data_IF_031187778593
#
_entry.id   IF_031187778593
#
_cell.length_a   1.000
_cell.length_b   1.000
_cell.length_c   1.000
_cell.angle_alpha   90.00
_cell.angle_beta   90.00
_cell.angle_gamma   90.00
#
_symmetry.space_group_name_H-M   'P 1'
#
loop_
_entity.id
_entity.type
_entity.pdbx_description
1 polymer ?
#
# COMPACT_ATOMS: atom_id res chain seq x y z
N UNK A 1 -1.75 3.70 -16.63
CA UNK A 1 -0.33 4.34 -17.30
C UNK A 1 0.36 5.25 -17.10
N UNK A 2 -0.18 6.24 -15.99
CA UNK A 2 0.91 7.31 -15.30
C UNK A 2 2.00 6.49 -14.66
N UNK A 3 1.77 5.42 -13.60
CA UNK A 3 2.58 4.38 -13.04
C UNK A 3 3.63 3.79 -13.54
N UNK A 4 3.19 3.50 -14.62
CA UNK A 4 3.70 2.34 -15.54
C UNK A 4 4.78 3.03 -16.56
N UNK A 5 4.59 4.69 -16.90
CA UNK A 5 4.68 5.21 -17.29
C UNK A 5 6.59 6.27 -16.38
N UNK A 6 6.09 6.65 -15.29
CA UNK A 6 7.24 6.73 -14.25
C UNK A 6 8.38 5.63 -13.62
N UNK A 7 7.48 4.31 -13.41
CA UNK A 7 8.39 3.31 -13.44
C UNK A 7 10.07 3.00 -14.59
N UNK A 8 9.16 3.20 -15.87
CA UNK A 8 9.86 3.12 -16.72
C UNK A 8 11.27 4.20 -16.90
N UNK A 9 10.87 5.68 -16.66
CA UNK A 9 11.37 6.34 -16.62
C UNK A 9 12.60 6.05 -15.59
N UNK A 10 12.36 6.18 -14.65
CA UNK A 10 13.43 5.67 -13.50
C UNK A 10 14.40 4.31 -13.90
N UNK A 11 13.84 3.21 -14.56
CA UNK A 11 14.81 2.03 -15.01
C UNK A 11 15.60 2.46 -16.15
N UNK A 12 14.88 3.44 -16.80
CA UNK A 12 15.98 4.05 -17.97
C UNK A 12 17.06 4.79 -17.20
N UNK A 13 17.15 5.83 -16.31
CA UNK A 13 17.85 6.45 -15.51
C UNK A 13 18.76 5.43 -15.13
N UNK A 14 17.91 4.64 -14.41
CA UNK A 14 19.20 3.23 -13.18
C UNK A 14 19.68 2.50 -14.52
N UNK A 15 19.58 1.99 -15.28
CA UNK A 15 20.04 1.62 -16.45
C UNK A 15 21.38 2.38 -16.78
N UNK A 16 20.98 3.43 -17.42
CA UNK A 16 22.14 4.70 -17.96
C UNK A 16 23.39 4.98 -17.02
N UNK A 17 23.11 4.99 -15.99
CA UNK A 17 23.54 5.49 -14.06
C UNK A 17 24.49 4.06 -14.30
N UNK A 18 24.12 2.86 -14.48
CA UNK A 18 24.83 1.97 -14.38
C UNK A 18 26.28 1.37 -15.52
N UNK A 19 25.43 1.86 -16.45
CA UNK A 19 26.06 1.76 -17.81
C UNK A 19 27.28 2.39 -18.18
N UNK A 20 27.50 3.68 -17.72
CA UNK A 20 28.74 4.73 -16.89
C UNK A 20 29.44 4.48 -16.32
N UNK A 21 28.66 4.24 -15.13
CA UNK A 21 29.86 3.15 -14.25
C UNK A 21 30.75 2.28 -14.33
N UNK A 22 30.05 1.44 -15.54
CA UNK A 22 30.27 0.32 -15.58
C UNK A 22 31.48 0.61 -16.46
N UNK A 23 31.37 1.94 -17.50
CA UNK A 23 32.33 1.89 -19.06
C UNK A 23 33.36 2.68 -18.15
N UNK A 24 33.38 3.68 -17.39
CA UNK A 24 34.66 4.30 -16.34
C UNK A 24 35.20 3.35 -16.17
N UNK A 25 34.70 2.26 -14.94
CA UNK A 25 35.25 1.43 -13.82
C UNK A 25 36.49 0.60 -14.91
N UNK A 26 35.42 0.33 -16.21
CA UNK A 26 36.04 -1.06 -16.56
C UNK A 26 37.37 -0.29 -17.81
N UNK A 27 37.21 1.09 -18.55
CA UNK A 27 38.37 1.86 -18.50
C UNK A 27 39.25 2.10 -18.01
N UNK A 28 39.00 2.81 -16.48
CA UNK A 28 39.96 3.09 -15.74
C UNK A 28 40.89 2.03 -15.65
N UNK A 29 40.11 0.70 -14.88
CA UNK A 29 40.62 -0.69 -14.44
C UNK A 29 41.53 -0.92 -15.56
N UNK A 30 41.31 -0.27 -17.16
CA UNK A 30 42.73 -1.32 -18.15
C UNK A 30 43.52 -0.07 -18.38
N UNK A 31 43.39 0.93 -17.94
CA UNK A 31 44.32 1.97 -17.95
C UNK A 31 45.20 1.99 -16.55
N UNK A 32 44.58 1.93 -16.13
CA UNK A 32 45.56 1.24 -14.44
C UNK A 32 46.01 0.17 -14.80
N UNK A 33 45.93 -1.08 -15.35
CA UNK A 33 46.68 -2.47 -15.60
C UNK A 33 47.64 -2.19 -16.97
N UNK A 34 47.57 -1.05 -17.59
CA UNK A 34 48.76 -1.15 -18.61
C UNK A 34 49.24 -0.18 -18.04
N UNK A 35 49.46 1.07 -17.51
CA UNK A 35 50.57 1.77 -16.66
C UNK A 35 51.70 1.08 -15.38
N UNK A 36 50.28 0.18 -14.84
CA UNK A 36 51.58 0.12 -13.21
C UNK A 36 51.73 -1.41 -13.67
N UNK A 37 51.41 -2.42 -14.65
CA UNK A 37 52.07 -3.71 -14.63
C UNK A 37 52.43 -4.16 -15.79
N UNK A 38 52.81 -2.90 -16.79
CA UNK A 38 53.70 -3.18 -17.94
C UNK A 38 55.61 -2.52 -17.65
N UNK A 39 55.59 -3.14 -16.96
CA UNK A 39 57.00 -3.42 -16.69
C UNK A 39 57.92 -4.40 -17.46
N UNK A 40 57.25 -5.18 -18.99
CA UNK A 40 57.49 -5.96 -19.50
C UNK A 40 56.69 -5.31 -20.94
N UNK A 41 57.77 -5.36 -21.99
CA UNK A 41 57.58 -5.38 -23.52
C UNK A 41 55.84 -5.11 -24.15
N UNK A 42 55.53 -3.85 -24.70
CA UNK A 42 54.78 -3.60 -25.29
C UNK A 42 53.92 -4.68 -26.12
N UNK A 43 54.92 -5.14 -26.81
CA UNK A 43 54.64 -5.85 -28.17
C UNK A 43 53.47 -7.15 -27.91
N UNK A 44 54.05 -8.14 -27.19
CA UNK A 44 52.87 -9.37 -27.03
C UNK A 44 51.66 -8.67 -26.19
N UNK A 45 51.45 -7.59 -25.32
CA UNK A 45 50.45 -7.66 -24.77
C UNK A 45 49.28 -7.05 -25.37
N UNK A 46 49.97 -5.97 -26.63
CA UNK A 46 49.24 -4.68 -27.05
C UNK A 46 47.63 -5.19 -27.55
N UNK A 47 47.82 -6.37 -28.53
CA UNK A 47 46.86 -7.37 -28.81
C UNK A 47 45.23 -7.49 -27.72
N UNK A 48 45.67 -8.19 -26.35
CA UNK A 48 45.00 -8.39 -25.85
C UNK A 48 44.16 -7.11 -24.86
N UNK A 49 44.71 -6.29 -24.75
CA UNK A 49 44.23 -4.56 -24.32
C UNK A 49 43.56 -4.26 -25.99
N UNK A 50 43.60 -4.22 -26.74
CA UNK A 50 43.29 -3.84 -27.84
C UNK A 50 41.81 -4.49 -27.65
N UNK A 51 41.65 -5.61 -27.58
CA UNK A 51 40.54 -6.68 -27.93
C UNK A 51 39.87 -6.37 -26.39
N UNK A 52 39.94 -6.03 -25.49
CA UNK A 52 39.09 -5.80 -24.46
C UNK A 52 38.41 -4.43 -24.75
N UNK A 53 39.36 -3.60 -25.38
CA UNK A 53 38.46 -2.54 -25.83
C UNK A 53 37.37 -2.51 -26.78
N UNK A 54 37.99 -3.50 -27.94
CA UNK A 54 36.79 -3.71 -29.01
C UNK A 54 35.76 -4.42 -28.33
N UNK A 55 35.97 -5.31 -27.67
CA UNK A 55 34.91 -5.93 -26.90
C UNK A 55 33.94 -5.18 -26.04
N UNK A 56 34.41 -4.33 -25.39
CA UNK A 56 33.61 -3.33 -24.47
C UNK A 56 32.59 -2.23 -25.19
N UNK A 57 33.04 -1.62 -26.44
CA UNK A 57 32.97 -0.25 -27.35
C UNK A 57 31.54 -1.40 -27.64
N UNK A 58 31.64 -2.49 -28.33
CA UNK A 58 30.56 -3.29 -28.52
C UNK A 58 29.70 -3.54 -27.78
N UNK A 59 30.16 -3.99 -26.69
CA UNK A 59 29.24 -4.28 -25.34
C UNK A 59 28.32 -3.07 -25.54
N UNK A 60 28.80 -1.78 -25.34
CA UNK A 60 28.32 -0.43 -25.31
C UNK A 60 27.17 -0.37 -26.14
N UNK A 61 27.97 -0.47 -27.57
CA UNK A 61 26.81 -0.24 -28.58
C UNK A 61 25.67 -1.10 -28.51
N UNK A 62 25.59 -2.22 -28.10
CA UNK A 62 24.30 -3.40 -28.07
C UNK A 62 23.71 -2.37 -27.08
N UNK A 63 23.76 -2.23 -26.21
CA UNK A 63 22.98 -1.67 -24.76
C UNK A 63 22.46 -0.11 -25.19
N UNK A 64 23.27 0.52 -26.29
CA UNK A 64 22.68 1.77 -26.31
C UNK A 64 21.66 1.45 -27.67
N UNK A 65 21.76 0.53 -28.11
CA UNK A 65 20.61 0.05 -29.15
C UNK A 65 19.38 -0.26 -28.17
N UNK A 66 19.88 -1.52 -27.62
CA UNK A 66 18.79 -1.87 -26.32
C UNK A 66 17.59 -0.75 -25.75
N UNK A 67 18.43 0.29 -25.42
CA UNK A 67 18.01 1.60 -24.94
C UNK A 67 16.71 2.26 -26.22
N UNK A 68 17.51 2.33 -27.01
CA UNK A 68 16.87 3.45 -28.17
C UNK A 68 15.38 2.27 -28.52
N UNK A 69 15.23 1.08 -28.30
CA UNK A 69 14.20 -0.28 -28.56
C UNK A 69 13.65 -0.46 -27.33
N UNK A 70 13.36 0.71 -26.25
CA UNK A 70 12.95 0.81 -25.17
C UNK A 70 12.76 -0.88 -24.14
N UNK A 71 13.83 -1.43 -24.57
CA UNK A 71 14.11 -2.71 -24.20
C UNK A 71 14.86 -2.58 -22.92
N UNK A 72 14.96 -1.61 -21.91
CA UNK A 72 16.11 -1.11 -21.08
C UNK A 72 15.95 -2.17 -19.97
N UNK A 73 15.04 -3.23 -19.50
CA UNK A 73 14.94 -4.05 -18.73
C UNK A 73 15.89 -5.14 -19.01
N UNK A 74 16.39 -5.36 -20.44
CA UNK A 74 17.34 -6.49 -20.94
C UNK A 74 19.05 -5.62 -20.62
N UNK A 75 19.16 -4.51 -20.54
CA UNK A 75 20.80 -3.61 -20.87
C UNK A 75 21.37 -4.62 -19.55
N UNK A 76 20.53 -4.41 -18.43
CA UNK A 76 21.50 -5.16 -16.75
C UNK A 76 21.91 -6.44 -17.11
N UNK A 77 21.19 -7.26 -17.78
CA UNK A 77 21.44 -9.01 -18.05
C UNK A 77 22.22 -9.07 -19.38
N UNK A 78 22.31 -8.30 -20.11
CA UNK A 78 23.35 -8.20 -21.48
C UNK A 78 24.68 -7.80 -20.77
N UNK A 79 24.98 -6.46 -19.83
CA UNK A 79 26.24 -6.33 -19.56
C UNK A 79 26.70 -7.82 -18.77
N UNK A 80 25.71 -8.26 -17.98
CA UNK A 80 26.70 -9.93 -16.99
C UNK A 80 27.19 -10.75 -18.24
N UNK A 81 25.62 -11.08 -19.45
CA UNK A 81 26.51 -11.96 -20.43
C UNK A 81 27.73 -11.61 -20.88
N UNK A 82 27.78 -10.57 -21.21
CA UNK A 82 28.86 -9.87 -22.23
C UNK A 82 30.05 -10.51 -21.64
N UNK A 83 30.19 -9.94 -20.01
CA UNK A 83 31.12 -10.21 -18.79
C UNK A 83 31.45 -12.18 -18.73
N UNK A 84 30.13 -12.67 -19.02
CA UNK A 84 30.85 -14.29 -18.77
C UNK A 84 30.84 -14.87 -19.86
N UNK A 85 30.66 -14.35 -21.07
CA UNK A 85 31.37 -14.50 -22.48
C UNK A 85 32.42 -14.33 -22.53
N UNK A 86 32.95 -12.82 -22.16
CA UNK A 86 34.44 -13.05 -22.27
C UNK A 86 35.29 -13.98 -20.78
N UNK A 87 35.10 -13.79 -20.00
CA UNK A 87 35.74 -14.77 -19.01
C UNK A 87 35.43 -16.14 -19.41
N UNK A 88 34.59 -16.95 -20.16
CA UNK A 88 34.54 -18.27 -20.64
C UNK A 88 35.63 -18.41 -21.72
N UNK A 89 35.53 -17.17 -22.75
CA UNK A 89 37.10 -17.19 -23.86
C UNK A 89 38.35 -17.55 -23.18
N UNK A 90 38.85 -16.47 -22.18
CA UNK A 90 39.64 -16.36 -21.36
C UNK A 90 40.30 -17.68 -20.27
N UNK A 91 38.72 -18.73 -20.11
CA UNK A 91 39.42 -19.68 -19.70
C UNK A 91 39.99 -20.67 -20.77
N UNK A 92 39.31 -20.96 -21.87
CA UNK A 92 39.47 -21.34 -23.13
C UNK A 92 40.85 -21.21 -24.09
N UNK A 93 40.77 -19.78 -23.69
CA UNK A 93 42.51 -18.83 -24.02
C UNK A 93 43.85 -19.79 -23.42
N UNK A 94 43.29 -19.97 -21.40
CA UNK A 94 44.19 -20.25 -21.25
C UNK A 94 44.53 -22.29 -20.98
N UNK A 95 43.30 -22.70 -21.35
CA UNK A 95 43.52 -24.05 -21.56
C UNK A 95 44.12 -24.40 -22.97
N UNK A 96 44.15 -23.64 -23.83
CA UNK A 96 44.91 -24.27 -24.86
C UNK A 96 46.28 -23.44 -25.16
N UNK A 97 46.62 -22.23 -24.30
CA UNK A 97 47.91 -21.91 -24.64
C UNK A 97 48.75 -22.19 -23.99
N UNK A 98 48.24 -22.84 -22.52
CA UNK A 98 48.70 -22.88 -21.49
C UNK A 98 49.88 -21.03 -20.53
N UNK A 99 49.18 -19.87 -21.11
CA UNK A 99 49.67 -18.74 -21.17
C UNK A 99 48.68 -18.13 -20.07
N UNK A 100 48.82 -17.67 -18.46
CA UNK A 100 49.00 -16.11 -17.44
C UNK A 100 48.28 -17.19 -16.64
N UNK A 101 48.90 -17.11 -15.49
CA UNK A 101 48.67 -17.21 -14.36
C UNK A 101 46.97 -16.96 -13.94
N UNK A 102 46.29 -17.53 -13.45
CA UNK A 102 44.69 -17.24 -13.40
C UNK A 102 44.54 -15.95 -12.09
N UNK A 103 44.62 -14.76 -12.67
CA UNK A 103 44.22 -13.40 -11.37
C UNK A 103 42.78 -13.51 -11.10
N UNK A 104 42.63 -14.55 -10.08
CA UNK A 104 41.03 -14.84 -9.73
C UNK A 104 41.00 -13.64 -8.64
N UNK A 105 39.70 -13.11 -8.93
CA UNK A 105 38.99 -11.73 -8.59
C UNK A 105 38.86 -10.53 -9.21
N UNK A 106 37.99 -10.71 -10.18
CA UNK A 106 37.30 -9.53 -10.93
C UNK A 106 36.67 -8.73 -10.06
N UNK A 107 37.22 -7.43 -10.66
CA UNK A 107 36.59 -5.65 -9.72
C UNK A 107 35.22 -5.78 -10.73
N UNK A 108 34.61 -6.07 -11.36
CA UNK A 108 33.67 -5.96 -12.36
C UNK A 108 32.67 -6.82 -11.88
N UNK A 109 33.15 -7.74 -10.99
CA UNK A 109 32.37 -9.08 -10.36
C UNK A 109 31.58 -8.04 -9.12
N UNK A 110 32.23 -7.21 -8.35
CA UNK A 110 31.85 -6.57 -7.32
C UNK A 110 30.69 -5.56 -7.69
N UNK A 111 30.99 -4.86 -8.75
CA UNK A 111 29.88 -3.94 -9.68
C UNK A 111 28.59 -4.44 -9.48
N UNK A 112 28.82 -5.47 -10.11
CA UNK A 112 27.00 -6.15 -10.33
C UNK A 112 26.72 -6.88 -9.17
N UNK A 113 27.20 -7.13 -8.34
CA UNK A 113 26.75 -6.92 -7.03
C UNK A 113 25.87 -5.95 -6.51
N UNK A 114 27.04 -4.70 -6.50
CA UNK A 114 26.53 -3.24 -5.77
C UNK A 114 25.57 -2.81 -6.79
N UNK A 115 25.08 -2.99 -8.13
CA UNK A 115 23.92 -2.47 -8.37
C UNK A 115 22.65 -3.42 -8.42
N UNK A 116 22.83 -4.55 -7.82
CA UNK A 116 21.84 -5.89 -7.59
C UNK A 116 20.67 -4.54 -6.47
N UNK A 117 21.06 -3.74 -5.44
CA UNK A 117 19.87 -3.15 -4.79
C UNK A 117 19.63 -2.22 -5.22
N UNK A 118 20.21 -1.38 -6.46
CA UNK A 118 19.72 -0.19 -7.60
C UNK A 118 18.41 -0.54 -8.49
N UNK A 119 18.68 -1.75 -8.97
CA UNK A 119 17.60 -2.64 -9.59
C UNK A 119 16.17 -3.07 -8.89
N UNK A 120 16.35 -3.14 -7.33
CA UNK A 120 15.36 -3.50 -6.80
C UNK A 120 14.44 -4.97 -7.49
N UNK A 121 15.47 -5.79 -8.01
CA UNK A 121 15.12 -6.88 -9.19
C UNK A 121 15.30 -8.45 -8.49
N UNK A 122 14.68 -8.97 -7.93
CA UNK A 122 14.72 -10.23 -7.12
C UNK A 122 15.75 -11.08 -8.04
N UNK A 123 15.08 -11.02 -9.67
CA UNK A 123 15.43 -12.15 -11.01
C UNK A 123 17.01 -11.95 -11.17
N UNK A 124 17.18 -10.52 -11.41
CA UNK A 124 18.59 -9.91 -11.42
C UNK A 124 19.64 -10.54 -10.51
N UNK A 125 19.00 -10.55 -9.20
CA UNK A 125 19.97 -10.36 -8.40
C UNK A 125 20.15 -12.25 -8.57
N UNK A 126 19.02 -13.06 -8.41
CA UNK A 126 19.70 -14.37 -8.90
C UNK A 126 19.93 -15.15 -10.07
N UNK A 127 19.81 -13.77 -11.14
CA UNK A 127 20.97 -14.10 -12.22
C UNK A 127 21.77 -13.90 -11.57
N UNK A 128 23.03 -12.72 -11.20
CA UNK A 128 24.14 -12.21 -10.90
C UNK A 128 24.60 -13.58 -9.93
N UNK A 129 24.20 -14.28 -8.96
CA UNK A 129 24.21 -15.15 -8.00
C UNK A 129 24.55 -16.64 -9.52
N UNK A 130 23.20 -17.24 -9.41
CA UNK A 130 23.49 -18.13 -10.84
C UNK A 130 25.33 -18.11 -11.11
N UNK A 131 24.92 -17.14 -11.70
CA UNK A 131 26.21 -16.31 -13.32
C UNK A 131 27.54 -16.87 -12.07
N UNK A 132 27.94 -16.11 -10.68
CA UNK A 132 29.49 -15.54 -10.23
C UNK A 132 29.76 -16.77 -9.97
N UNK A 133 28.74 -17.74 -9.00
CA UNK A 133 28.99 -19.22 -8.75
C UNK A 133 28.93 -19.90 -9.57
N UNK A 134 28.17 -20.04 -10.42
CA UNK A 134 28.31 -21.04 -11.74
C UNK A 134 30.01 -21.04 -12.61
N UNK A 135 30.52 -19.59 -12.75
CA UNK A 135 31.71 -19.51 -12.94
C UNK A 135 32.86 -19.85 -12.02
N UNK A 136 33.12 -19.87 -10.62
CA UNK A 136 33.64 -20.06 -9.58
C UNK A 136 33.70 -22.12 -9.55
N UNK A 137 32.56 -22.53 -9.67
CA UNK A 137 32.52 -23.66 -9.68
C UNK A 137 33.13 -23.94 -11.24
N UNK A 138 33.20 -23.66 -12.41
CA UNK A 138 33.73 -23.55 -13.56
C UNK A 138 35.61 -24.25 -13.05
N UNK A 139 35.84 -23.13 -12.50
CA UNK A 139 37.32 -23.07 -12.16
C UNK A 139 37.62 -23.90 -11.20
N UNK A 140 37.07 -24.16 -10.51
CA UNK A 140 37.15 -25.16 -9.39
C UNK A 140 37.27 -26.84 -9.88
N UNK A 141 36.32 -27.25 -10.67
CA UNK A 141 36.61 -28.07 -11.70
C UNK A 141 37.05 -28.14 -12.81
N UNK A 142 37.21 -27.29 -13.72
CA UNK A 142 38.42 -27.68 -14.92
C UNK A 142 39.55 -26.77 -15.04
N UNK A 143 39.60 -26.37 -13.79
CA UNK A 143 41.37 -25.74 -13.99
C UNK A 143 41.95 -26.05 -12.48
N UNK A 144 40.82 -27.19 -11.68
CA UNK A 144 41.31 -27.41 -10.07
C UNK A 144 42.41 -26.82 -9.32
N UNK A 145 41.80 -25.27 -9.78
CA UNK A 145 42.78 -24.17 -9.04
C UNK A 145 42.26 -24.31 -7.59
N UNK A 146 42.91 -24.68 -6.35
CA UNK A 146 42.41 -24.59 -4.79
C UNK A 146 41.87 -23.01 -4.69
N UNK A 147 42.79 -21.75 -5.15
CA UNK A 147 42.35 -20.53 -5.18
C UNK A 147 40.79 -19.86 -4.94
N UNK A 148 40.26 -21.10 -6.51
CA UNK A 148 39.07 -21.06 -6.69
C UNK A 148 37.89 -20.80 -5.59
N UNK A 149 38.58 -22.13 -4.76
CA UNK A 149 37.40 -22.37 -3.43
C UNK A 149 37.56 -21.04 -2.40
N UNK A 150 38.41 -20.43 -2.25
CA UNK A 150 38.19 -19.62 -1.43
C UNK A 150 37.47 -18.28 -2.46
N UNK A 151 37.43 -17.98 -3.31
CA UNK A 151 36.59 -16.67 -4.03
C UNK A 151 35.35 -17.61 -3.98
N UNK A 152 34.78 -18.30 -4.33
CA UNK A 152 33.76 -19.16 -3.97
C UNK A 152 33.27 -18.76 -2.84
N UNK A 153 33.73 -18.63 -1.82
CA UNK A 153 33.20 -18.50 -0.39
C UNK A 153 33.31 -17.43 -0.07
N UNK A 154 34.11 -16.71 -0.53
CA UNK A 154 34.01 -15.27 -0.45
C UNK A 154 32.53 -14.40 -0.96
N UNK A 155 32.76 -14.51 -2.49
CA UNK A 155 31.05 -14.19 -3.27
C UNK A 155 29.92 -14.76 -3.01
N UNK A 156 30.35 -15.61 -2.68
CA UNK A 156 28.36 -16.25 -1.86
C UNK A 156 28.08 -15.72 -0.25
N UNK A 157 29.67 -15.47 0.52
CA UNK A 157 29.45 -14.46 1.49
C UNK A 157 28.49 -13.26 1.52
N UNK A 158 29.27 -12.35 0.56
CA UNK A 158 29.16 -11.08 -0.09
C UNK A 158 27.59 -11.07 -1.04
N UNK A 159 27.64 -12.31 -1.59
CA UNK A 159 25.88 -12.65 -2.06
C UNK A 159 24.78 -12.37 -1.19
N UNK A 160 24.92 -13.14 -0.22
CA UNK A 160 23.89 -13.62 1.02
C UNK A 160 24.15 -12.15 1.45
N UNK A 161 25.44 -11.63 2.17
CA UNK A 161 24.69 -10.32 2.57
C UNK A 161 23.90 -9.06 1.76
N UNK A 162 24.52 -9.08 0.59
CA UNK A 162 23.57 -8.16 -0.29
C UNK A 162 21.93 -8.53 -0.40
N UNK A 163 21.90 -10.22 -0.49
CA UNK A 163 20.85 -10.55 -0.31
C UNK A 163 19.78 -10.39 0.66
N UNK A 164 20.33 -10.42 1.99
CA UNK A 164 19.69 -9.30 2.89
C UNK A 164 19.17 -8.47 3.17
N UNK A 165 20.20 -7.27 2.84
CA UNK A 165 20.05 -5.76 2.59
C UNK A 165 19.04 -5.36 1.48
N UNK A 166 19.13 -6.22 0.21
CA UNK A 166 18.15 -6.27 -0.63
C UNK A 166 16.42 -6.44 0.08
N UNK A 167 16.39 -7.20 0.92
CA UNK A 167 15.02 -7.95 1.59
C UNK A 167 14.69 -7.08 2.29
N UNK A 168 15.54 -6.72 3.11
CA UNK A 168 15.19 -5.19 4.51
C UNK A 168 14.97 -3.77 3.52
N UNK A 169 15.86 -3.68 2.23
CA UNK A 169 15.73 -2.61 1.75
C UNK A 169 13.82 -2.16 0.48
N UNK A 170 13.43 -3.35 0.37
CA UNK A 170 12.81 -3.63 -0.15
C UNK A 170 11.53 -3.34 0.95
N UNK A 171 11.60 -4.37 2.02
CA UNK A 171 10.31 -3.86 2.46
C UNK A 171 10.36 -3.05 3.43
N UNK A 172 11.44 -1.87 3.51
CA UNK A 172 11.46 -0.41 4.20
C UNK A 172 11.03 0.40 2.63
N UNK A 173 11.04 0.23 1.85
CA UNK A 173 10.34 1.25 0.99
C UNK A 173 9.15 0.67 0.88
N UNK A 174 8.66 -0.61 0.90
CA UNK A 174 7.06 -0.46 1.11
C UNK A 174 6.45 -0.14 1.86
N UNK A 175 6.96 -0.34 3.05
CA UNK A 175 6.56 0.60 3.93
C UNK A 175 6.21 2.20 4.82
N UNK A 176 7.61 2.91 3.65
CA UNK A 176 7.26 4.04 3.26
C UNK A 176 6.29 4.46 2.61
N UNK A 177 6.06 3.64 1.56
CA UNK A 177 5.19 4.01 0.40
C UNK A 177 3.78 3.64 0.61
N UNK A 178 3.44 2.96 1.82
CA UNK A 178 2.24 2.51 2.65
C UNK A 178 2.15 4.12 3.20
N UNK A 179 3.27 4.30 4.31
CA UNK A 179 3.14 5.63 5.32
C UNK A 179 2.76 6.81 4.45
N UNK A 180 3.31 7.15 3.15
CA UNK A 180 2.99 8.51 2.03
C UNK A 180 1.32 8.51 2.01
N UNK A 181 1.27 7.31 1.48
CA UNK A 181 -0.50 6.73 0.99
C UNK A 181 -0.88 7.35 2.26
N UNK A 182 -1.10 6.79 3.55
CA UNK A 182 -1.78 7.18 4.60
C UNK A 182 -1.86 9.01 5.05
N UNK A 183 -0.39 9.38 4.63
CA UNK A 183 -0.73 10.59 5.32
C UNK A 183 -1.33 11.39 3.85
N UNK A 184 -1.09 10.95 3.29
CA UNK A 184 -1.66 11.99 1.53
C UNK A 184 -3.44 11.69 1.48
N UNK A 185 -3.62 10.51 2.23
CA UNK A 185 -5.21 10.18 2.67
C UNK A 185 -5.42 11.08 3.73
N UNK A 186 -4.80 10.95 4.71
CA UNK A 186 -5.29 11.98 6.19
C UNK A 186 -4.81 13.67 5.75
N UNK A 187 -4.04 13.60 5.18
CA UNK A 187 -4.29 15.18 4.14
C UNK A 187 -4.80 15.56 3.98
N UNK A 188 -5.61 14.91 2.69
CA UNK A 188 -6.89 15.19 2.21
C UNK A 188 -8.30 15.35 2.55
N UNK A 189 -8.37 14.29 3.59
CA UNK A 189 -9.59 14.75 4.56
C UNK A 189 -9.50 15.53 5.58
N UNK A 190 -8.19 16.46 6.22
CA UNK A 190 -7.68 17.13 6.93
C UNK A 190 -8.45 18.87 6.68
N UNK A 191 -7.70 18.72 4.99
CA UNK A 191 -8.23 20.31 4.05
C UNK A 191 -9.85 20.18 3.82
N UNK A 192 -10.28 18.94 3.46
CA UNK A 192 -11.69 19.22 3.12
C UNK A 192 -12.46 19.38 4.65
N UNK A 193 -12.10 18.88 5.62
CA UNK A 193 -12.64 18.88 6.92
C UNK A 193 -12.68 20.45 7.28
N UNK A 194 -11.67 20.87 7.07
CA UNK A 194 -11.81 22.67 7.46
C UNK A 194 -12.37 23.49 6.35
N UNK A 195 -12.00 22.87 5.46
CA UNK A 195 -12.82 23.68 3.90
C UNK A 195 -14.73 23.96 4.46
N UNK A 196 -15.21 21.90 5.19
CA UNK A 196 -16.17 21.80 5.06
C UNK A 196 -17.15 23.03 6.80
N UNK A 197 -15.93 22.70 7.63
CA UNK A 197 -16.73 23.80 8.32
C UNK A 197 -17.07 24.84 8.60
N UNK A 198 -16.14 25.72 7.63
CA UNK A 198 -16.26 26.93 7.37
C UNK A 198 -17.47 27.06 6.03
N UNK A 199 -17.61 26.24 5.12
CA UNK A 199 -18.87 26.42 4.33
C UNK A 199 -19.68 26.47 4.64
N UNK A 200 -19.97 24.56 5.56
CA UNK A 200 -20.87 24.23 6.29
C UNK A 200 -21.95 25.59 7.30
N UNK A 201 -21.41 25.82 7.98
CA UNK A 201 -21.55 26.88 8.53
C UNK A 201 -22.57 28.07 7.45
N UNK A 202 -21.72 28.55 6.63
CA UNK A 202 -22.01 29.62 5.75
C UNK A 202 -23.54 28.82 4.96
N UNK A 203 -23.68 27.62 4.71
CA UNK A 203 -24.64 27.15 4.16
C UNK A 203 -25.84 26.90 4.71
N UNK A 204 -25.59 26.48 6.21
CA UNK A 204 -26.68 26.21 6.75
C UNK A 204 -27.35 27.27 7.06
N UNK A 205 -26.74 28.52 7.59
CA UNK A 205 -27.46 29.88 7.72
C UNK A 205 -28.52 30.47 6.20
N UNK A 206 -28.05 29.49 5.12
CA UNK A 206 -29.28 30.60 4.41
C UNK A 206 -30.48 29.54 4.22
N UNK A 207 -30.36 28.43 3.99
CA UNK A 207 -31.17 26.76 4.70
C UNK A 207 -31.88 26.76 5.83
N UNK A 208 -31.11 27.81 6.75
CA UNK A 208 -32.18 27.79 7.92
C UNK A 208 -33.55 29.20 7.07
N UNK A 209 -32.96 30.09 6.92
CA UNK A 209 -33.68 30.66 6.02
C UNK A 209 -35.13 30.59 5.03
N UNK A 210 -34.60 29.76 3.94
CA UNK A 210 -35.53 29.16 3.17
C UNK A 210 -36.10 28.12 3.61
N UNK A 211 -35.95 27.11 4.99
CA UNK A 211 -36.83 26.46 5.75
C UNK A 211 -37.86 27.61 6.53
N UNK A 212 -37.77 28.34 7.13
CA UNK A 212 -38.39 29.35 7.59
C UNK A 212 -39.27 29.95 6.87
N UNK A 213 -38.96 30.44 5.50
CA UNK A 213 -39.85 31.18 4.98
C UNK A 213 -40.94 30.21 3.89
N UNK A 214 -40.31 29.00 4.03
CA UNK A 214 -41.04 27.48 3.49
C UNK A 214 -42.32 27.40 4.25
N UNK A 215 -41.93 27.36 5.56
CA UNK A 215 -42.58 26.65 6.69
C UNK A 215 -43.96 27.64 6.43
N UNK A 216 -43.67 28.70 6.56
CA UNK A 216 -44.68 30.25 6.94
C UNK A 216 -45.52 30.31 5.39
N UNK A 217 -45.21 29.97 4.77
CA UNK A 217 -45.48 29.93 2.66
C UNK A 217 -46.90 28.50 3.13
N UNK A 218 -46.82 27.42 3.69
CA UNK A 218 -46.97 25.92 3.78
C UNK A 218 -48.13 26.46 5.19
N UNK A 219 -48.11 27.13 6.29
CA UNK A 219 -49.10 27.40 6.89
C UNK A 219 -50.19 28.44 6.07
N UNK A 220 -49.88 29.31 5.73
CA UNK A 220 -50.55 29.87 4.24
C UNK A 220 -51.31 28.80 2.80
N UNK A 221 -50.79 27.91 2.49
CA UNK A 221 -51.14 27.26 1.75
C UNK A 221 -50.98 25.67 2.09
N UNK A 222 -52.16 24.98 3.15
CA UNK A 222 -52.03 23.56 3.77
C UNK A 222 -51.71 22.50 2.44
N UNK A 223 -52.85 22.79 2.13
CA UNK A 223 -53.05 21.73 1.32
C UNK A 223 -52.24 21.66 -0.15
N UNK A 224 -51.18 22.62 -0.41
CA UNK A 224 -49.93 22.47 -1.44
C UNK A 224 -48.64 21.25 -1.07
N UNK A 225 -48.74 20.38 -1.66
CA UNK A 225 -48.01 19.32 -1.31
C UNK A 225 -46.24 19.79 -1.72
N UNK A 226 -46.04 21.17 -2.82
CA UNK A 226 -44.77 21.35 -2.66
C UNK A 226 -44.21 21.70 -2.16
N UNK A 227 -44.70 22.52 -0.83
CA UNK A 227 -44.16 23.22 0.25
C UNK A 227 -43.69 21.77 1.43
N UNK A 228 -44.11 20.99 1.86
CA UNK A 228 -44.10 19.59 1.99
C UNK A 228 -42.57 19.10 1.60
N UNK A 229 -42.63 18.99 0.15
CA UNK A 229 -41.51 18.62 -0.34
C UNK A 229 -40.13 19.34 -0.58
N UNK A 230 -40.65 20.74 -0.75
CA UNK A 230 -39.65 21.76 -0.38
C UNK A 230 -38.58 21.74 0.86
N UNK A 231 -39.56 21.58 2.16
CA UNK A 231 -39.29 21.49 3.44
C UNK A 231 -37.88 20.25 3.68
N UNK A 232 -38.54 18.95 2.87
CA UNK A 232 -37.88 17.45 2.73
C UNK A 232 -36.61 17.94 2.42
N UNK A 233 -36.62 18.73 1.20
CA UNK A 233 -35.54 18.80 0.27
C UNK A 233 -34.26 19.59 1.49
N UNK A 234 -35.34 20.94 2.03
CA UNK A 234 -34.07 21.64 2.88
C UNK A 234 -33.39 20.61 3.87
N UNK A 235 -34.47 19.59 4.62
CA UNK A 235 -33.91 18.83 5.45
C UNK A 235 -32.48 17.99 4.67
N UNK A 236 -32.82 17.32 3.85
CA UNK A 236 -31.76 16.64 3.48
C UNK A 236 -30.75 17.04 2.85
N UNK A 237 -30.66 18.40 2.85
CA UNK A 237 -29.17 19.19 2.44
C UNK A 237 -28.29 19.51 3.83
N UNK A 238 -29.19 19.99 4.68
CA UNK A 238 -29.09 20.09 5.95
C UNK A 238 -28.42 18.86 6.69
N UNK A 239 -29.07 17.90 6.52
CA UNK A 239 -28.38 16.59 7.01
C UNK A 239 -26.91 16.30 6.29
N UNK A 240 -26.91 16.54 4.50
CA UNK A 240 -25.81 16.54 4.03
C UNK A 240 -24.80 16.89 4.45
N UNK A 241 -24.89 18.37 4.88
CA UNK A 241 -23.96 19.29 5.06
C UNK A 241 -23.15 19.10 6.75
N UNK A 242 -24.36 18.53 7.56
CA UNK A 242 -23.60 17.65 9.03
C UNK A 242 -22.81 16.63 8.76
N UNK A 243 -23.05 15.90 7.92
CA UNK A 243 -22.38 14.82 7.63
C UNK A 243 -20.98 15.16 7.44
N UNK A 244 -21.23 16.21 6.25
CA UNK A 244 -19.31 16.84 5.72
C UNK A 244 -18.67 17.71 7.14
N UNK A 245 -19.57 18.55 7.79
CA UNK A 245 -19.15 19.42 9.03
C UNK A 245 -19.03 18.21 10.26
N UNK A 246 -18.52 17.03 9.91
CA UNK A 246 -18.42 15.75 11.23
C UNK A 246 -17.13 15.63 10.40
N UNK A 247 -16.94 14.99 9.09
CA UNK A 247 -15.72 14.92 8.66
C UNK A 247 -14.89 15.60 9.66
N UNK A 248 -14.98 16.87 9.27
CA UNK A 248 -14.35 18.38 9.52
C UNK A 248 -13.46 18.61 11.09
N UNK A 249 -14.98 17.94 11.80
CA UNK A 249 -14.82 18.78 13.54
C UNK A 249 -13.42 17.24 14.10
N UNK A 250 -12.06 17.48 14.22
CA UNK A 250 -11.31 16.50 14.82
C UNK A 250 -11.51 17.54 16.30
N UNK A 251 -12.73 17.05 17.02
CA UNK A 251 -12.66 17.29 18.24
C UNK A 251 -12.03 16.62 18.80
N UNK A 252 -10.79 16.58 20.04
CA UNK A 252 -10.22 15.38 20.68
C UNK A 252 -11.12 14.64 21.73
N UNK A 253 -10.81 13.37 21.53
CA UNK A 253 -11.41 12.14 22.00
C UNK A 253 -11.59 12.25 23.34
N UNK A 254 -12.39 12.29 24.14
CA UNK A 254 -12.48 11.41 25.70
C UNK A 254 -12.69 10.34 26.08
N UNK A 255 -11.42 9.84 26.41
CA UNK A 255 -11.79 8.31 26.57
C UNK A 255 -12.44 7.89 28.46
N UNK A 256 -13.21 7.22 28.05
CA UNK A 256 -14.04 6.64 29.50
C UNK A 256 -14.54 5.99 29.62
N UNK A 257 -14.29 4.68 30.62
CA UNK A 257 -15.18 3.47 29.98
C UNK A 257 -16.91 3.38 30.02
N UNK A 258 -16.79 2.87 29.28
CA UNK A 258 -18.73 2.46 28.98
C UNK A 258 -18.79 1.64 28.62
N UNK A 259 -20.41 0.91 28.54
CA UNK A 259 -20.71 -0.27 28.33
C UNK A 259 -21.25 -0.13 26.91
N UNK A 260 -20.30 -0.95 26.61
CA UNK A 260 -20.68 -0.76 24.56
C UNK A 260 -22.18 -1.26 24.43
N UNK A 261 -22.51 -2.31 24.44
CA UNK A 261 -24.00 -2.98 24.80
C UNK A 261 -24.70 -1.83 24.50
N UNK A 262 -24.88 -0.95 25.89
CA UNK A 262 -25.88 0.24 25.93
C UNK A 262 -25.39 1.22 24.56
N UNK A 263 -24.01 1.54 24.21
CA UNK A 263 -24.00 2.51 23.22
C UNK A 263 -24.54 1.86 21.73
N UNK A 264 -24.50 0.69 21.63
CA UNK A 264 -25.12 0.30 20.61
C UNK A 264 -26.71 0.48 20.68
N UNK A 265 -27.35 0.04 21.96
CA UNK A 265 -28.46 -0.06 22.06
C UNK A 265 -29.28 1.38 22.12
N UNK A 266 -28.67 1.90 22.17
CA UNK A 266 -29.22 3.77 22.63
C UNK A 266 -28.85 4.25 21.56
N UNK A 267 -28.38 3.75 20.20
CA UNK A 267 -28.08 4.19 18.80
C UNK A 267 -29.34 3.39 18.14
N UNK A 268 -29.73 2.59 18.15
CA UNK A 268 -30.88 1.39 17.34
C UNK A 268 -31.90 2.30 18.34
N UNK A 269 -32.04 2.82 19.41
CA UNK A 269 -33.37 3.68 20.34
C UNK A 269 -34.01 5.19 19.06
N UNK A 270 -32.49 5.59 18.71
CA UNK A 270 -32.64 6.76 18.14
C UNK A 270 -33.41 6.25 16.87
N UNK A 271 -32.49 5.57 16.27
CA UNK A 271 -33.29 4.94 15.08
C UNK A 271 -34.78 4.01 14.85
N UNK A 272 -35.51 4.12 16.03
CA UNK A 272 -36.76 2.84 15.97
C UNK A 272 -37.46 3.29 15.13
N UNK A 273 -38.18 4.74 14.75
CA UNK A 273 -38.90 5.18 14.20
C UNK A 273 -38.50 5.02 12.75
N UNK A 274 -37.43 4.89 12.01
CA UNK A 274 -37.13 4.57 10.92
C UNK A 274 -37.40 3.51 10.89
N UNK A 275 -37.06 2.21 11.31
CA UNK A 275 -36.82 1.09 11.72
C UNK A 275 -38.32 0.35 11.38
N UNK A 276 -39.57 1.04 12.13
CA UNK A 276 -40.60 0.56 11.74
C UNK A 276 -41.12 1.05 10.93
N UNK A 277 -40.42 2.26 10.36
CA UNK A 277 -41.27 2.72 8.93
C UNK A 277 -40.53 2.00 7.82
N UNK A 278 -39.52 1.24 8.00
CA UNK A 278 -39.57 0.62 6.79
C UNK A 278 -39.47 -0.93 7.00
N UNK A 279 -40.39 -1.55 8.31
CA UNK A 279 -40.94 -2.37 8.45
C UNK A 279 -39.78 -3.67 8.61
N UNK A 280 -38.43 -3.10 9.24
CA UNK A 280 -37.17 -4.21 9.85
C UNK A 280 -37.14 -4.45 11.31
N UNK A 281 -37.14 -5.29 11.32
CA UNK A 281 -36.65 -6.27 12.73
C UNK A 281 -35.61 -6.70 13.06
N UNK A 282 -35.80 -6.02 14.18
CA UNK A 282 -34.55 -6.12 15.54
C UNK A 282 -34.71 -7.25 15.60
N UNK A 283 -33.25 -8.48 15.89
CA UNK A 283 -32.62 -9.21 16.36
C UNK A 283 -31.87 -8.41 17.03
N UNK A 284 -31.27 -8.87 18.51
CA UNK A 284 -30.31 -8.48 19.50
C UNK A 284 -29.88 -9.21 20.50
N UNK A 285 -28.89 -9.90 20.30
CA UNK A 285 -27.85 -11.11 20.49
C UNK A 285 -26.95 -10.02 21.42
N UNK A 286 -26.99 -9.55 22.08
CA UNK A 286 -26.10 -8.73 22.90
C UNK A 286 -26.49 -9.30 24.27
N UNK A 287 -25.43 -9.96 24.66
CA UNK A 287 -24.58 -10.77 25.87
C UNK A 287 -24.97 -9.94 27.14
N UNK A 288 -25.55 -10.51 28.14
CA UNK A 288 -26.01 -9.66 29.52
C UNK A 288 -25.33 -9.23 30.01
N UNK A 289 -23.91 -9.74 29.33
CA UNK A 289 -22.56 -9.13 29.99
C UNK A 289 -22.14 -7.75 30.27
N UNK A 290 -22.04 -6.90 31.63
CA UNK A 290 -21.63 -5.54 30.64
C UNK A 290 -20.13 -5.74 30.47
N UNK A 291 -19.98 -4.74 29.28
CA UNK A 291 -18.44 -5.00 28.48
C UNK A 291 -18.05 -3.76 28.44
N UNK A 292 -17.01 -3.75 29.59
CA UNK A 292 -16.32 -2.43 29.09
C UNK A 292 -16.00 -1.91 28.07
N UNK A 293 -15.36 -0.95 27.79
CA UNK A 293 -14.66 -0.26 26.58
C UNK A 293 -14.25 1.33 27.23
N UNK A 294 -12.95 1.64 27.02
CA UNK A 294 -11.85 2.87 27.14
C UNK A 294 -12.38 3.39 25.83
N UNK A 295 -13.54 4.33 25.37
CA UNK A 295 -13.97 5.31 24.52
C UNK A 295 -14.73 6.54 24.66
N UNK A 296 -14.78 7.05 23.32
CA UNK A 296 -15.53 8.24 23.56
C UNK A 296 -16.89 7.99 23.10
N UNK A 297 -17.77 8.16 23.85
CA UNK A 297 -19.22 7.22 24.14
C UNK A 297 -20.34 8.17 22.58
N UNK A 298 -19.34 9.40 22.49
CA UNK A 298 -20.46 10.44 21.18
C UNK A 298 -19.80 9.74 20.17
N UNK A 299 -18.40 9.40 19.61
CA UNK A 299 -18.01 9.02 18.51
C UNK A 299 -18.47 7.61 18.64
N UNK A 300 -18.36 6.94 19.02
CA UNK A 300 -18.84 5.58 18.78
C UNK A 300 -20.23 5.07 18.80
N UNK A 301 -21.13 6.09 19.25
CA UNK A 301 -22.61 6.03 18.99
C UNK A 301 -22.40 6.53 17.32
N UNK A 302 -21.93 7.51 17.15
CA UNK A 302 -21.93 8.08 16.12
C UNK A 302 -21.81 6.71 15.17
N UNK A 303 -20.54 5.97 15.65
CA UNK A 303 -20.68 4.83 14.18
C UNK A 303 -21.36 3.54 14.60
N UNK A 304 -21.77 3.66 15.42
CA UNK A 304 -23.20 2.85 14.95
C UNK A 304 -24.27 3.00 14.72
N UNK A 305 -24.47 4.62 15.05
CA UNK A 305 -25.37 5.51 13.77
C UNK A 305 -25.62 5.24 12.41
N UNK A 306 -24.42 5.05 11.87
CA UNK A 306 -23.60 5.16 10.55
C UNK A 306 -23.89 4.39 10.24
N UNK A 307 -23.66 2.90 10.87
CA UNK A 307 -23.85 1.56 10.38
C UNK A 307 -24.78 1.10 10.38
N UNK A 308 -25.94 1.35 11.11
CA UNK A 308 -27.04 0.83 11.29
C UNK A 308 -27.90 1.36 10.66
N UNK A 309 -27.90 2.88 9.85
CA UNK A 309 -28.65 4.06 8.97
C UNK A 309 -28.55 3.40 7.52
N UNK A 310 -27.00 2.76 7.51
CA UNK A 310 -26.94 2.09 5.91
C UNK A 310 -27.63 1.07 5.79
N UNK A 311 -27.67 -0.35 7.12
CA UNK A 311 -28.33 -1.06 6.94
C UNK A 311 -29.86 -1.18 6.76
N UNK A 312 -30.77 -0.05 7.54
CA UNK A 312 -31.89 -0.14 7.12
C UNK A 312 -32.11 0.65 5.68
N UNK A 313 -31.00 1.33 5.20
CA UNK A 313 -31.01 1.80 3.96
C UNK A 313 -31.11 0.78 2.61
N UNK A 314 -30.49 -0.13 3.27
CA UNK A 314 -30.53 -1.74 1.71
C UNK A 314 -31.47 -2.37 2.62
N UNK A 315 -32.29 -1.84 2.74
CA UNK A 315 -33.78 -2.43 3.53
C UNK A 315 -34.81 -2.32 3.20
N UNK A 316 -35.42 -1.52 2.38
CA UNK A 316 -36.17 -0.54 1.90
C UNK A 316 -37.86 -1.46 2.19
N UNK A 317 -37.49 -2.37 1.48
CA UNK A 317 -39.02 -3.42 1.77
C UNK A 317 -38.78 -4.24 2.82
N UNK A 318 -38.38 -3.43 3.98
CA UNK A 318 -38.71 -4.31 5.12
C UNK A 318 -37.49 -5.52 4.91
N UNK A 319 -36.83 -5.92 6.43
CA UNK A 319 -35.82 -7.46 6.59
C UNK A 319 -35.22 -7.04 8.25
N UNK A 320 -34.69 -7.72 8.50
CA UNK A 320 -33.65 -8.17 9.78
C UNK A 320 -32.23 -7.95 9.73
N UNK A 321 -32.09 -6.72 11.06
CA UNK A 321 -31.01 -5.99 11.45
C UNK A 321 -31.04 -7.31 12.84
N UNK A 322 -29.54 -7.74 12.21
CA UNK A 322 -29.15 -8.39 13.77
C UNK A 322 -27.73 -7.53 14.05
N UNK A 323 -27.79 -7.42 15.71
CA UNK A 323 -26.80 -6.56 16.20
C UNK A 323 -26.05 -8.08 17.10
N UNK A 324 -24.97 -8.06 17.20
CA UNK A 324 -24.16 -9.17 17.83
C UNK A 324 -22.91 -9.03 19.09
N UNK A 325 -22.98 -8.89 20.12
CA UNK A 325 -21.86 -8.32 20.68
C UNK A 325 -21.02 -9.73 21.20
N UNK A 326 -19.90 -9.62 21.08
CA UNK A 326 -18.84 -10.81 21.26
C UNK A 326 -17.31 -10.35 22.23
N UNK A 327 -16.59 -11.01 23.16
CA UNK A 327 -15.69 -11.05 23.70
C UNK A 327 -15.09 -11.44 22.45
N UNK A 328 -13.74 -10.59 21.71
CA UNK A 328 -12.89 -11.10 20.90
C UNK A 328 -11.59 -11.26 21.86
N UNK A 329 -11.62 -12.83 22.69
CA UNK A 329 -10.25 -12.53 23.73
C UNK A 329 -10.48 -11.97 24.60
N UNK A 330 -9.34 -11.62 25.99
CA UNK A 330 -9.25 -10.84 26.88
C UNK A 330 -9.38 -8.95 26.72
N UNK A 331 -8.90 -8.70 25.20
CA UNK A 331 -8.59 -7.61 25.49
C UNK A 331 -9.06 -6.84 24.39
N UNK A 332 -10.03 -7.54 23.59
CA UNK A 332 -10.95 -6.74 22.52
C UNK A 332 -12.27 -7.24 22.86
N UNK A 333 -13.07 -6.65 22.00
CA UNK A 333 -14.66 -6.91 21.63
C UNK A 333 -14.86 -6.41 20.62
N UNK A 334 -16.31 -7.51 19.81
CA UNK A 334 -16.40 -7.37 18.37
C UNK A 334 -18.06 -7.22 18.75
N UNK A 335 -18.02 -6.03 17.76
CA UNK A 335 -20.09 -5.36 17.55
C UNK A 335 -20.01 -5.74 15.45
N UNK A 336 -20.78 -7.16 15.83
CA UNK A 336 -21.42 -7.25 14.27
C UNK A 336 -22.72 -6.22 14.45
N UNK A 337 -23.23 -5.81 13.06
CA UNK A 337 -24.30 -5.80 12.96
C UNK A 337 -24.44 -5.96 11.33
N UNK A 338 -25.51 -7.12 11.29
CA UNK A 338 -25.86 -7.91 10.30
C UNK A 338 -27.44 -7.29 9.62
N UNK A 339 -27.12 -6.87 8.66
CA UNK A 339 -28.16 -6.95 7.46
C UNK A 339 -28.58 -7.79 6.32
N UNK A 340 -30.01 -8.12 6.19
CA UNK A 340 -30.16 -9.15 5.12
C UNK A 340 -31.01 -8.29 3.89
N UNK A 341 -30.64 -7.11 3.37
CA UNK A 341 -30.59 -6.24 2.65
C UNK A 341 -29.84 -6.29 1.22
N UNK A 342 -29.75 -5.64 0.40
CA UNK A 342 -29.42 -5.72 -1.43
C UNK A 342 -28.32 -6.40 -1.26
N UNK A 343 -27.11 -5.98 -0.29
CA UNK A 343 -25.70 -6.31 -0.05
C UNK A 343 -25.00 -5.36 -1.17
N UNK A 344 -23.40 -5.69 -1.26
CA UNK A 344 -22.59 -4.92 -1.88
C UNK A 344 -21.65 -5.71 -3.12
N UNK A 345 -21.82 -5.16 -4.05
CA UNK A 345 -21.20 -6.54 -5.27
C UNK A 345 -19.50 -6.04 -4.86
N UNK A 346 -19.05 -7.94 -4.96
CA UNK A 346 -17.64 -7.72 -4.64
C UNK A 346 -16.30 -7.08 -4.91
N UNK A 347 -16.70 -6.43 -5.83
CA UNK A 347 -15.50 -5.61 -6.42
C UNK A 347 -15.36 -4.11 -5.80
N UNK A 348 -16.65 -3.87 -5.15
CA UNK A 348 -17.12 -2.53 -4.43
C UNK A 348 -16.97 -2.62 -3.48
N UNK A 349 -16.79 -4.19 -2.14
CA UNK A 349 -16.82 -3.81 -0.72
C UNK A 349 -15.12 -3.10 -0.05
N UNK A 350 -14.10 -3.20 -1.33
CA UNK A 350 -12.82 -2.63 -1.01
C UNK A 350 -13.02 -1.20 -0.96
N UNK A 351 -14.02 -0.34 -1.62
CA UNK A 351 -14.14 0.74 -1.85
C UNK A 351 -14.91 1.82 -0.64
N UNK A 352 -15.86 0.89 -0.29
CA UNK A 352 -17.02 1.44 0.51
C UNK A 352 -17.01 2.75 1.73
N UNK A 353 -15.23 2.18 2.21
CA UNK A 353 -14.39 3.48 3.11
C UNK A 353 -13.94 4.59 2.25
N UNK A 354 -13.78 3.92 1.02
CA UNK A 354 -13.44 5.38 0.78
C UNK A 354 -13.66 6.84 0.65
N UNK A 355 -13.45 8.05 1.02
CA UNK A 355 -14.22 9.25 0.88
C UNK A 355 -14.45 9.64 -0.71
N UNK A 356 -16.07 9.77 -0.48
CA UNK A 356 -17.03 9.98 -1.69
C UNK A 356 -17.29 9.13 -2.46
N UNK A 357 -17.17 7.87 -1.75
CA UNK A 357 -17.63 6.33 -2.41
C UNK A 357 -19.36 6.26 -1.85
N UNK A 358 -19.67 6.46 -3.14
CA UNK A 358 -21.32 5.95 -3.37
C UNK A 358 -21.62 5.81 -4.28
N UNK A 359 -22.82 4.27 -4.44
CA UNK A 359 -23.80 4.19 -5.58
C UNK A 359 -24.98 5.03 -5.08
N UNK A 360 -25.46 5.56 -4.18
CA UNK A 360 -26.52 6.18 -4.10
C UNK A 360 -26.52 7.68 -4.92
N UNK A 361 -27.48 8.06 -5.11
CA UNK A 361 -27.27 9.56 -5.86
C UNK A 361 -27.62 10.92 -4.85
N UNK A 362 -28.54 10.66 -3.57
CA UNK A 362 -28.27 11.34 -2.79
C UNK A 362 -27.47 11.60 -1.72
N UNK A 363 -26.10 11.23 -2.13
CA UNK A 363 -25.70 10.57 -0.52
C UNK A 363 -24.35 10.95 -1.13
N UNK A 364 -23.90 11.82 0.06
CA UNK A 364 -22.21 11.99 -0.18
C UNK A 364 -21.05 11.21 -0.39
N UNK A 365 -21.67 10.04 0.80
CA UNK A 365 -20.58 8.83 0.71
C UNK A 365 -19.16 8.88 1.61
N UNK A 366 -20.12 9.43 2.93
CA UNK A 366 -18.61 9.82 3.34
C UNK A 366 -18.83 9.18 5.54
N UNK A 367 -20.31 8.66 5.34
CA UNK A 367 -20.68 7.81 6.32
C UNK A 367 -20.00 6.85 7.05
N UNK A 368 -19.30 5.54 6.26
CA UNK A 368 -18.35 4.49 6.63
C UNK A 368 -16.90 5.12 6.19
N UNK A 369 -16.42 6.17 5.79
CA UNK A 369 -15.30 6.55 6.53
C UNK A 369 -15.02 7.35 7.36
N UNK A 370 -16.17 8.07 7.51
CA UNK A 370 -16.16 8.50 9.17
C UNK A 370 -16.14 7.90 10.13
N UNK A 371 -17.10 6.34 10.19
CA UNK A 371 -17.12 5.00 11.49
C UNK A 371 -15.62 4.21 10.77
N UNK A 372 -14.81 4.24 9.98
CA UNK A 372 -13.69 4.03 10.06
C UNK A 372 -12.77 4.31 10.42
N UNK A 373 -12.78 6.08 10.38
CA UNK A 373 -11.70 6.82 11.04
C UNK A 373 -11.89 6.64 12.29
N UNK A 374 -12.91 6.80 12.86
CA UNK A 374 -13.88 6.74 14.39
C UNK A 374 -12.91 5.44 14.86
N UNK A 375 -13.51 4.68 14.43
CA UNK A 375 -12.77 3.02 14.94
C UNK A 375 -11.27 3.08 15.04
N UNK A 376 -10.42 3.39 13.83
CA UNK A 376 -8.71 3.67 13.65
C UNK A 376 -8.93 4.66 15.30
N UNK A 377 -9.13 5.69 15.52
CA UNK A 377 -9.09 6.51 16.41
C UNK A 377 -8.79 5.60 18.02
N UNK A 378 -9.85 4.78 17.91
CA UNK A 378 -10.14 3.93 19.35
C UNK A 378 -8.84 2.44 18.49
N UNK A 379 -8.25 2.86 18.08
CA UNK A 379 -7.35 1.69 17.69
C UNK A 379 -7.96 0.60 17.33
N UNK A 380 -8.96 0.26 17.00
CA UNK A 380 -9.70 -0.87 16.85
C UNK A 380 -9.59 -0.78 15.00
N UNK A 381 -10.63 -1.68 14.87
CA UNK A 381 -10.79 -2.35 13.20
C UNK A 381 -11.99 -2.34 13.07
N UNK A 382 -13.01 -1.79 11.39
CA UNK A 382 -13.78 -2.08 10.82
C UNK A 382 -13.71 -3.34 9.60
N UNK A 383 -14.51 -4.27 9.52
CA UNK A 383 -14.45 -4.96 8.56
C UNK A 383 -15.79 -5.02 8.04
N UNK A 384 -16.05 -5.27 6.68
CA UNK A 384 -17.12 -5.16 6.36
C UNK A 384 -17.37 -6.46 4.97
N UNK A 385 -18.51 -7.15 4.80
CA UNK A 385 -18.09 -8.71 4.44
C UNK A 385 -19.32 -8.74 3.72
N UNK A 386 -19.68 -8.31 2.64
CA UNK A 386 -21.19 -8.87 1.85
C UNK A 386 -20.98 -9.42 0.47
N UNK A 387 -22.67 -9.82 0.26
CA UNK A 387 -22.63 -10.77 -1.07
C UNK A 387 -23.97 -10.16 -1.65
N UNK A 388 -23.71 -9.67 -2.73
CA UNK A 388 -24.98 -9.41 -3.00
C UNK A 388 -26.45 -9.65 -3.39
N UNK A 389 -27.37 -9.37 -3.09
CA UNK A 389 -28.83 -9.90 -2.63
C UNK A 389 -29.10 -11.16 -1.17
N UNK A 390 -27.60 -10.28 -0.56
CA UNK A 390 -27.90 -11.65 0.58
C UNK A 390 -27.49 -10.82 1.94
N UNK A 391 -27.10 -9.55 1.53
CA UNK A 391 -26.89 -8.70 2.86
C UNK A 391 -25.27 -8.15 3.20
N UNK A 392 -25.50 -7.44 4.18
CA UNK A 392 -24.16 -7.21 4.56
C UNK A 392 -23.87 -7.21 6.40
N UNK A 393 -22.85 -7.39 6.47
CA UNK A 393 -21.70 -7.63 7.91
C UNK A 393 -20.89 -6.70 8.06
N UNK A 394 -21.07 -5.67 8.71
CA UNK A 394 -19.98 -4.87 9.50
C UNK A 394 -19.32 -5.48 11.21
N UNK A 395 -18.14 -5.73 11.08
CA UNK A 395 -17.69 -5.92 12.80
C UNK A 395 -16.84 -4.98 12.76
N UNK A 396 -17.64 -4.52 14.24
CA UNK A 396 -16.39 -3.23 14.82
C UNK A 396 -15.82 -3.81 15.79
N UNK A 397 -14.54 -4.01 15.71
CA UNK A 397 -13.92 -4.33 16.82
C UNK A 397 -12.64 -3.70 17.58
N UNK A 398 -13.02 -3.07 18.55
CA UNK A 398 -12.17 -2.54 19.61
C UNK A 398 -11.43 -3.03 20.42
N UNK A 399 -10.71 -2.01 21.24
CA UNK A 399 -9.83 -2.52 22.40
C UNK A 399 -10.35 -2.15 23.48
N UNK A 400 -10.83 -3.28 24.46
CA UNK A 400 -10.79 -2.61 25.85
C UNK A 400 -10.24 -2.05 26.91
N UNK A 401 -8.92 -1.45 26.24
CA UNK A 401 -8.09 -0.41 26.60
C UNK A 401 -7.47 0.54 25.67
N UNK A 402 -8.00 1.61 25.51
CA UNK A 402 -7.30 2.43 25.05
C UNK A 402 -5.87 3.44 24.99
N UNK A 403 -4.69 2.73 25.99
CA UNK A 403 -3.91 2.82 26.51
C UNK A 403 -3.01 3.42 25.93
N UNK A 404 -1.93 4.30 26.75
CA UNK A 404 -0.70 4.87 25.65
C UNK A 404 0.18 3.99 25.65
N UNK A 405 0.09 3.08 24.50
CA UNK A 405 1.26 2.06 24.00
C UNK A 405 0.93 2.38 22.38
N UNK A 406 2.03 3.02 21.68
CA UNK A 406 2.56 3.12 20.50
C UNK A 406 3.21 1.87 19.85
N UNK A 407 2.40 1.74 19.04
CA UNK A 407 2.90 1.05 18.07
C UNK A 407 3.32 -0.62 18.12
N UNK A 408 2.41 -1.23 18.53
CA UNK A 408 2.46 -2.66 17.62
C UNK A 408 1.16 -3.43 17.61
N UNK A 409 0.84 -2.83 15.85
CA UNK A 409 -0.44 -3.32 15.30
C UNK A 409 -0.28 -4.01 14.04
N UNK A 410 0.99 -4.48 14.27
CA UNK A 410 1.03 -5.72 13.09
C UNK A 410 1.71 -7.24 13.07
N UNK A 411 1.67 -7.85 14.11
CA UNK A 411 1.88 -9.18 14.31
C UNK A 411 0.86 -9.76 15.03
N UNK A 412 -0.26 -9.33 15.28
CA UNK A 412 -0.69 -10.78 16.64
C UNK A 412 -2.03 -10.93 16.23
N UNK A 413 -2.50 -10.25 14.89
CA UNK A 413 -4.03 -11.22 14.53
C UNK A 413 -3.37 -11.66 13.56
N UNK A 414 -3.50 -13.39 13.73
CA UNK A 414 -3.23 -14.69 12.60
C UNK A 414 -4.43 -14.88 12.31
N UNK A 415 -5.25 -13.66 11.09
CA UNK A 415 -5.76 -14.26 10.24
C UNK A 415 -4.68 -14.47 8.84
N UNK A 416 -5.19 -16.00 8.58
CA UNK A 416 -5.16 -16.29 7.34
C UNK A 416 -5.97 -15.92 6.28
N UNK A 417 -5.66 -15.45 5.21
CA UNK A 417 -6.51 -14.97 4.17
C UNK A 417 -6.92 -16.29 3.21
#
# INVERSE_FOLDING_TARGET
MKESFLSYKEEERNAKIFLWVLYVIVVSYQIFYAIVLENKSLTDKGHSILWQVICGTAILGVNVYLIKKEKVNFVKYACVFAYIGIEIANIFSYMLYNEAAFDGGNIIEIIFIFFVPIFLNKKYFVFVLSTIVGKYVIYLFVLKEVKGFMYLIMYTLILIAVYIILNRFIQYLSAVKESIKIASESQKLAVIGKMAATVGHEIKNPLASLKGFTQLQREKHEEDPIYKQMIFEIENMNNMISELMEVATCKPSIYKKHNIGEIALQAVAILREKMNESSVQLISNIEEKIIEVECDERKIRGVFLYVIKNALEAMEQGGTLELRLENKGKEYVMLSVIDNGYGIKKENVARVTEAFYTTKQDKIGLGLTVADRIVNEHLGTLHISSERDKGTRIDIILPKKCGNNEIQVGEKLGVTI
#
